data_IF_550910887733
#
_entry.id   IF_550910887733
#
_cell.length_a   1.000
_cell.length_b   1.000
_cell.length_c   1.000
_cell.angle_alpha   90.00
_cell.angle_beta   90.00
_cell.angle_gamma   90.00
#
_symmetry.space_group_name_H-M   'P 1'
#
loop_
_entity.id
_entity.type
_entity.pdbx_description
1 polymer ?
#
# COMPACT_ATOMS: atom_id res chain seq x y z
N UNK A 1 -70.80 19.76 2.36
CA UNK A 1 -69.15 20.85 1.26
C UNK A 1 -68.92 19.86 0.08
N UNK A 2 -70.00 20.62 -1.09
CA UNK A 2 -69.59 19.59 -2.07
C UNK A 2 -67.42 20.54 -2.59
N UNK A 3 -67.10 19.29 -2.35
CA UNK A 3 -65.62 19.21 -2.90
C UNK A 3 -65.44 19.74 -4.69
N UNK A 4 -65.55 21.15 -4.78
CA UNK A 4 -64.87 22.07 -5.67
C UNK A 4 -63.93 21.79 -6.67
N UNK A 5 -63.79 20.35 -7.19
CA UNK A 5 -62.91 19.82 -8.34
C UNK A 5 -62.37 20.83 -9.11
N UNK A 6 -61.23 21.63 -8.31
CA UNK A 6 -60.82 22.69 -9.54
C UNK A 6 -60.21 21.67 -10.97
N UNK A 7 -60.69 22.44 -12.09
CA UNK A 7 -60.28 21.40 -13.12
C UNK A 7 -59.04 22.04 -13.48
N UNK A 8 -58.02 21.44 -13.58
CA UNK A 8 -56.65 21.59 -13.99
C UNK A 8 -56.88 22.30 -15.05
N UNK A 9 -55.98 23.59 -15.35
CA UNK A 9 -56.41 24.51 -16.40
C UNK A 9 -55.34 23.75 -17.49
N UNK A 10 -55.67 23.39 -18.82
CA UNK A 10 -55.06 23.04 -20.09
C UNK A 10 -53.39 22.94 -19.52
N UNK A 11 -52.95 24.23 -19.12
CA UNK A 11 -51.30 24.35 -19.20
C UNK A 11 -50.93 24.15 -18.37
N UNK A 12 -51.37 23.57 -16.81
CA UNK A 12 -50.97 22.62 -15.79
C UNK A 12 -51.05 21.39 -15.45
N UNK A 13 -51.94 20.38 -16.89
CA UNK A 13 -51.71 19.32 -17.24
C UNK A 13 -50.71 19.01 -18.24
N UNK A 14 -50.24 20.25 -19.26
CA UNK A 14 -48.82 20.32 -19.79
C UNK A 14 -47.85 20.29 -19.37
N UNK A 15 -47.62 21.16 -18.06
CA UNK A 15 -46.04 21.22 -16.91
C UNK A 15 -46.16 20.25 -16.43
N UNK A 16 -47.55 19.28 -15.98
CA UNK A 16 -47.25 18.07 -15.63
C UNK A 16 -46.22 16.94 -16.28
N UNK A 17 -47.49 16.56 -17.92
CA UNK A 17 -46.75 16.14 -18.41
C UNK A 17 -45.07 16.39 -19.17
N UNK A 18 -45.00 17.62 -19.31
CA UNK A 18 -43.66 18.11 -19.55
C UNK A 18 -42.38 17.83 -18.63
N UNK A 19 -43.09 17.54 -17.06
CA UNK A 19 -42.18 17.18 -15.70
C UNK A 19 -41.78 15.65 -15.88
N UNK A 20 -43.03 15.34 -15.91
CA UNK A 20 -42.86 13.63 -15.93
C UNK A 20 -42.18 12.99 -17.35
N UNK A 21 -41.92 13.79 -18.42
CA UNK A 21 -41.36 13.32 -19.47
C UNK A 21 -40.03 13.74 -19.25
N UNK A 22 -39.35 14.48 -18.42
CA UNK A 22 -38.08 15.11 -18.09
C UNK A 22 -37.68 14.09 -16.99
N UNK A 23 -38.37 13.54 -15.90
CA UNK A 23 -38.08 12.88 -14.97
C UNK A 23 -37.86 11.43 -15.62
N UNK A 24 -38.23 11.20 -16.86
CA UNK A 24 -38.65 9.94 -17.42
C UNK A 24 -36.82 9.37 -18.04
N UNK A 25 -36.60 10.70 -18.88
CA UNK A 25 -35.48 11.13 -19.32
C UNK A 25 -34.39 11.15 -18.82
N UNK A 26 -34.06 11.51 -17.35
CA UNK A 26 -33.12 11.84 -16.73
C UNK A 26 -32.80 11.06 -15.77
N UNK A 27 -33.84 9.86 -15.18
CA UNK A 27 -33.42 8.26 -14.76
C UNK A 27 -33.01 7.57 -15.85
N UNK A 28 -33.40 7.45 -17.10
CA UNK A 28 -32.29 6.98 -18.18
C UNK A 28 -31.17 7.32 -18.34
N UNK A 29 -31.35 8.85 -18.72
CA UNK A 29 -29.68 9.18 -18.83
C UNK A 29 -28.67 9.17 -17.57
N UNK A 30 -29.04 9.46 -16.21
CA UNK A 30 -28.42 8.90 -14.88
C UNK A 30 -27.85 6.62 -14.52
N UNK A 31 -28.78 6.67 -15.21
CA UNK A 31 -28.64 4.86 -15.30
C UNK A 31 -27.74 4.79 -16.31
N UNK A 32 -27.53 5.26 -17.51
CA UNK A 32 -26.72 5.10 -18.50
C UNK A 32 -24.84 5.43 -18.24
N UNK A 33 -24.91 6.73 -17.41
CA UNK A 33 -23.91 7.27 -16.93
C UNK A 33 -23.46 6.36 -15.66
N UNK A 34 -23.95 5.79 -14.79
CA UNK A 34 -23.68 4.80 -13.50
C UNK A 34 -22.99 3.36 -14.79
N UNK A 35 -23.63 2.91 -15.16
CA UNK A 35 -23.23 1.41 -16.35
C UNK A 35 -22.26 1.69 -16.68
N UNK A 36 -21.75 3.08 -18.07
CA UNK A 36 -20.19 2.98 -18.30
C UNK A 36 -19.52 3.42 -16.48
N UNK A 37 -19.47 4.10 -16.15
CA UNK A 37 -18.38 4.68 -15.00
C UNK A 37 -18.38 3.16 -14.40
N UNK A 38 -19.13 2.39 -14.23
CA UNK A 38 -19.15 0.82 -13.34
C UNK A 38 -18.13 0.00 -14.53
N UNK A 39 -18.47 -0.35 -15.43
CA UNK A 39 -17.74 -0.92 -16.67
C UNK A 39 -16.59 -0.23 -16.81
N UNK A 40 -16.16 0.55 -16.99
CA UNK A 40 -14.77 1.18 -16.69
C UNK A 40 -13.97 1.26 -15.42
N UNK A 41 -14.55 1.17 -14.67
CA UNK A 41 -13.89 0.63 -13.00
C UNK A 41 -13.37 -0.66 -13.56
N UNK A 42 -14.50 -1.67 -13.67
CA UNK A 42 -13.79 -2.90 -13.61
C UNK A 42 -12.59 -3.04 -14.43
N UNK A 43 -13.23 -2.53 -15.72
CA UNK A 43 -11.96 -2.33 -16.64
C UNK A 43 -10.49 -2.11 -16.43
N UNK A 44 -10.62 -1.21 -15.65
CA UNK A 44 -9.29 -0.63 -15.03
C UNK A 44 -8.71 -1.75 -13.64
N UNK A 45 -9.86 -2.32 -13.50
CA UNK A 45 -9.43 -2.92 -12.18
C UNK A 45 -8.72 -4.15 -12.24
N UNK A 46 -9.02 -4.64 -13.57
CA UNK A 46 -8.80 -6.04 -14.28
C UNK A 46 -7.31 -5.74 -14.54
N UNK A 47 -7.22 -4.17 -15.99
CA UNK A 47 -5.58 -4.00 -15.92
C UNK A 47 -4.70 -4.43 -15.03
N UNK A 48 -4.77 -3.29 -13.64
CA UNK A 48 -3.97 -3.55 -12.74
C UNK A 48 -3.67 -4.51 -12.54
N UNK A 49 -4.48 -5.76 -12.50
CA UNK A 49 -4.36 -7.09 -11.87
C UNK A 49 -3.42 -7.60 -12.93
N UNK A 50 -4.13 -7.42 -14.36
CA UNK A 50 -2.67 -8.25 -15.51
C UNK A 50 -1.29 -7.55 -15.69
N UNK A 51 -0.99 -6.17 -15.07
CA UNK A 51 -0.11 -5.50 -14.55
C UNK A 51 0.73 -5.95 -13.71
N UNK A 52 0.17 -6.45 -12.36
CA UNK A 52 0.93 -6.71 -11.40
C UNK A 52 0.92 -8.73 -11.64
N UNK A 53 0.59 -8.96 -12.50
CA UNK A 53 0.98 -10.51 -12.79
C UNK A 53 1.97 -10.67 -14.00
N UNK A 54 2.23 -9.87 -15.01
CA UNK A 54 3.03 -9.67 -16.00
C UNK A 54 4.44 -9.10 -15.19
N UNK A 55 4.72 -8.11 -14.02
CA UNK A 55 5.89 -7.73 -13.47
C UNK A 55 6.41 -8.87 -12.51
N UNK A 56 5.20 -9.64 -11.99
CA UNK A 56 5.47 -10.85 -11.34
C UNK A 56 6.12 -12.06 -12.28
N UNK A 57 5.95 -11.83 -13.04
CA UNK A 57 6.29 -13.21 -14.28
C UNK A 57 7.63 -12.63 -14.47
N UNK A 58 7.77 -11.33 -14.98
CA UNK A 58 9.12 -10.71 -15.78
C UNK A 58 9.90 -11.22 -14.32
N UNK A 59 10.17 -10.78 -13.12
CA UNK A 59 10.54 -11.12 -11.97
C UNK A 59 11.22 -12.40 -11.79
N UNK A 60 9.93 -13.51 -11.74
CA UNK A 60 10.14 -14.95 -11.30
C UNK A 60 10.75 -15.50 -12.37
N UNK A 61 10.94 -14.96 -13.51
CA UNK A 61 11.70 -15.33 -14.81
C UNK A 61 13.52 -15.11 -14.38
N UNK A 62 13.14 -13.80 -14.49
CA UNK A 62 14.74 -13.23 -13.85
C UNK A 62 15.51 -13.92 -12.75
N UNK A 63 14.64 -14.13 -12.00
CA UNK A 63 15.11 -14.90 -10.74
C UNK A 63 15.49 -16.49 -11.12
N UNK A 64 14.41 -16.95 -11.39
CA UNK A 64 14.74 -18.71 -12.85
C UNK A 64 16.07 -18.75 -13.23
N UNK A 65 16.24 -17.56 -14.18
CA UNK A 65 17.90 -17.28 -14.85
C UNK A 65 18.75 -17.27 -13.59
N UNK A 66 18.69 -16.66 -12.63
CA UNK A 66 19.63 -16.21 -11.74
C UNK A 66 19.78 -17.82 -10.86
N UNK A 67 19.15 -18.35 -10.80
CA UNK A 67 19.14 -19.88 -9.88
C UNK A 67 19.78 -20.69 -10.52
N UNK A 68 19.89 -20.01 -12.16
CA UNK A 68 20.35 -21.54 -13.02
C UNK A 68 21.57 -21.44 -13.23
N UNK A 69 21.71 -19.81 -13.32
CA UNK A 69 23.40 -19.48 -13.03
C UNK A 69 24.47 -20.33 -12.04
N UNK A 70 25.56 -20.11 -13.12
CA UNK A 70 26.94 -20.59 -12.00
C UNK A 70 26.71 -19.29 -10.40
N UNK A 71 26.89 -18.54 -10.97
CA UNK A 71 26.67 -16.85 -9.94
C UNK A 71 25.79 -17.52 -8.64
N UNK A 72 24.80 -17.78 -8.77
CA UNK A 72 24.35 -18.37 -7.33
C UNK A 72 24.53 -19.91 -6.77
N UNK A 73 25.21 -20.57 -7.50
CA UNK A 73 26.05 -21.85 -6.70
C UNK A 73 27.31 -21.13 -6.12
N UNK A 74 28.02 -20.23 -6.41
CA UNK A 74 29.37 -19.46 -6.07
C UNK A 74 28.96 -18.55 -5.02
N UNK A 75 27.34 -17.89 -4.93
CA UNK A 75 26.65 -16.93 -3.62
C UNK A 75 26.46 -17.81 -2.76
N UNK A 76 25.59 -19.07 -3.36
CA UNK A 76 25.33 -19.76 -2.35
C UNK A 76 26.69 -21.01 -1.24
N UNK A 77 27.56 -21.34 -2.27
CA UNK A 77 28.81 -21.59 -1.31
C UNK A 77 29.58 -21.39 -0.58
N UNK A 78 29.62 -19.61 -0.70
CA UNK A 78 30.28 -18.80 -0.15
C UNK A 78 29.14 -17.81 1.47
N UNK A 79 28.03 -18.20 0.97
CA UNK A 79 27.09 -17.51 1.88
C UNK A 79 26.58 -18.86 3.00
N UNK A 80 26.35 -19.72 2.37
CA UNK A 80 25.40 -20.83 3.55
C UNK A 80 26.73 -21.95 3.78
N UNK A 81 27.18 -22.02 3.01
CA UNK A 81 28.32 -22.91 3.40
C UNK A 81 29.88 -22.92 3.92
N UNK A 82 30.01 -21.51 3.76
CA UNK A 82 31.44 -20.75 3.91
C UNK A 82 32.63 -21.60 3.40
N UNK A 83 32.37 -22.13 2.31
CA UNK A 83 33.30 -22.53 1.92
C UNK A 83 34.41 -21.88 0.61
N UNK A 84 35.78 -22.24 0.52
CA UNK A 84 36.21 -21.50 -0.69
C UNK A 84 36.57 -22.17 -1.68
N UNK A 85 36.57 -21.41 -3.27
CA UNK A 85 37.01 -21.94 -4.09
C UNK A 85 38.49 -22.88 -4.07
N UNK A 86 38.52 -23.55 -4.78
CA UNK A 86 39.78 -24.14 -5.08
C UNK A 86 40.80 -22.87 -5.87
N UNK A 87 41.52 -22.08 -4.97
CA UNK A 87 42.90 -21.41 -5.44
C UNK A 87 42.66 -20.00 -4.53
N UNK A 88 41.19 -19.93 -3.50
CA UNK A 88 40.95 -18.75 -2.71
C UNK A 88 41.13 -19.03 -1.52
N UNK A 89 42.47 -17.99 -0.95
CA UNK A 89 43.01 -17.98 0.38
C UNK A 89 41.90 -17.46 1.50
N UNK A 90 41.85 -18.70 2.50
CA UNK A 90 40.97 -18.13 3.54
C UNK A 90 41.34 -17.11 4.59
N UNK A 91 40.97 -15.94 4.61
CA UNK A 91 41.19 -14.81 5.53
C UNK A 91 40.14 -15.03 6.62
N UNK A 92 41.15 -15.58 7.55
CA UNK A 92 40.17 -15.20 9.45
C UNK A 92 40.72 -14.02 10.00
N UNK A 93 39.24 -13.56 9.97
CA UNK A 93 39.37 -12.05 10.84
C UNK A 93 39.24 -12.67 12.42
N UNK A 94 40.73 -12.75 13.26
CA UNK A 94 40.32 -12.86 14.81
C UNK A 94 39.80 -11.62 15.12
N UNK A 95 38.73 -11.57 15.99
CA UNK A 95 38.35 -10.71 16.56
C UNK A 95 39.75 -10.07 17.69
N UNK A 96 39.75 -8.51 17.81
CA UNK A 96 40.68 -8.67 18.79
C UNK A 96 39.92 -9.01 19.73
N UNK A 97 40.98 -9.40 20.83
CA UNK A 97 40.38 -9.97 22.61
C UNK A 97 40.29 -8.42 22.89
N UNK A 98 39.16 -8.05 23.24
CA UNK A 98 39.24 -6.90 24.28
C UNK A 98 40.10 -7.11 25.42
N UNK A 99 41.10 -6.53 25.43
CA UNK A 99 42.10 -6.62 27.23
C UNK A 99 40.93 -5.68 27.96
N UNK A 100 40.25 -6.64 29.02
CA UNK A 100 39.79 -6.02 30.06
C UNK A 100 40.92 -5.17 31.11
N UNK A 101 41.15 -3.70 30.27
CA UNK A 101 41.54 -3.32 31.32
C UNK A 101 40.57 -2.84 32.57
N UNK A 102 40.92 -3.22 33.60
CA UNK A 102 40.14 -3.10 34.69
C UNK A 102 39.83 -1.57 35.05
N UNK A 103 38.90 -1.06 35.43
CA UNK A 103 38.96 -0.40 36.74
C UNK A 103 39.40 1.35 36.25
N UNK A 104 39.17 2.12 35.72
CA UNK A 104 38.74 3.55 36.38
C UNK A 104 37.26 4.00 36.28
N UNK A 105 37.00 4.37 37.17
CA UNK A 105 35.34 5.10 37.60
C UNK A 105 35.76 6.63 36.62
N UNK A 106 34.82 6.63 35.89
CA UNK A 106 33.79 7.99 35.61
C UNK A 106 32.13 7.23 35.73
N UNK A 107 31.98 8.06 36.23
CA UNK A 107 30.82 8.16 36.26
C UNK A 107 30.03 8.24 35.34
N UNK A 108 29.42 7.98 34.72
CA UNK A 108 28.94 8.43 33.50
C UNK A 108 27.31 8.88 34.15
N UNK A 109 26.65 10.19 34.14
CA UNK A 109 25.37 10.82 34.33
C UNK A 109 24.42 9.82 33.81
N UNK A 110 24.14 8.87 34.33
CA UNK A 110 22.74 8.06 33.62
C UNK A 110 21.92 9.34 33.51
N UNK A 111 21.89 9.66 32.16
CA UNK A 111 20.55 10.30 31.58
C UNK A 111 19.56 9.45 32.00
N UNK A 112 18.35 9.76 32.52
CA UNK A 112 17.61 8.91 32.96
C UNK A 112 16.72 9.40 31.44
N UNK A 113 16.93 8.40 30.30
CA UNK A 113 15.81 8.51 29.41
C UNK A 113 14.58 8.29 30.13
N UNK A 114 13.94 9.71 30.09
CA UNK A 114 12.39 9.83 30.03
C UNK A 114 11.65 9.02 29.39
N UNK A 115 10.51 8.00 29.90
CA UNK A 115 10.38 7.08 28.84
C UNK A 115 8.98 8.05 27.81
N UNK A 116 9.44 7.35 26.83
CA UNK A 116 8.59 8.31 25.38
C UNK A 116 7.42 9.03 26.32
N UNK A 117 6.78 8.17 27.22
CA UNK A 117 4.69 8.79 27.26
C UNK A 117 5.20 9.85 28.57
N UNK A 118 6.30 9.65 29.41
CA UNK A 118 6.41 10.49 30.09
C UNK A 118 6.90 12.35 29.47
N UNK A 119 7.60 12.67 28.32
CA UNK A 119 7.25 13.68 27.74
C UNK A 119 5.86 13.91 26.96
N UNK A 120 4.70 13.06 26.40
CA UNK A 120 3.88 13.53 26.23
C UNK A 120 2.82 13.73 27.30
N UNK A 121 3.22 13.41 28.37
CA UNK A 121 2.80 13.91 29.64
C UNK A 121 2.95 15.53 29.69
N UNK A 122 4.03 16.09 29.98
CA UNK A 122 4.35 17.42 30.26
C UNK A 122 3.72 18.47 29.29
N UNK A 123 4.13 18.21 28.07
CA UNK A 123 2.59 18.78 26.84
C UNK A 123 1.24 19.18 27.41
N UNK A 124 0.41 17.93 28.16
CA UNK A 124 -0.65 18.37 28.37
C UNK A 124 -0.70 18.88 29.92
N UNK A 125 0.45 18.98 30.71
CA UNK A 125 -0.18 18.94 32.16
C UNK A 125 0.95 19.85 32.70
N UNK A 126 2.19 20.42 32.33
CA UNK A 126 3.64 20.80 32.87
C UNK A 126 2.65 21.94 33.61
N UNK A 127 3.89 23.14 34.29
CA UNK A 127 3.23 23.88 35.19
C UNK A 127 2.77 25.11 34.06
#
# INVERSE_FOLDING_TARGET
>A
MPYRLRRLSLTQWMILITVVLLMILGVGYIERLTTLAAMQAEVRWWEERVAVAEHRQVRLKDYLEYVQSDAYVDHEIRTRWKWSLPGDVPIEVLPETPVDASEDGEEIPVNQESLPWQAWWDYFFGP
#
